data_IF_519774672135
#
_entry.id   IF_519774672135
#
_cell.length_a   1.000
_cell.length_b   1.000
_cell.length_c   1.000
_cell.angle_alpha   90.00
_cell.angle_beta   90.00
_cell.angle_gamma   90.00
#
_symmetry.space_group_name_H-M   'P 1'
#
loop_
_entity.id
_entity.type
_entity.pdbx_description
1 polymer ?
#
# COMPACT_ATOMS: atom_id res chain seq x y z
N UNK A 1 6.52 -17.11 -0.28
CA UNK A 1 5.91 -16.23 0.60
C UNK A 1 7.59 -16.02 1.29
N UNK A 2 7.85 -14.46 1.10
CA UNK A 2 8.97 -14.35 1.76
C UNK A 2 9.17 -12.60 2.55
N UNK A 3 10.09 -12.40 3.45
CA UNK A 3 9.76 -10.45 3.62
C UNK A 3 10.56 -10.34 2.32
N UNK A 4 9.56 -9.09 1.86
CA UNK A 4 9.60 -8.08 1.35
C UNK A 4 8.43 -8.56 -0.01
N UNK A 5 7.71 -9.16 0.24
CA UNK A 5 6.08 -10.03 -0.17
C UNK A 5 5.66 -8.64 0.11
N UNK A 6 4.35 -8.13 -1.51
CA UNK A 6 3.76 -7.29 -1.33
C UNK A 6 2.19 -7.56 -0.44
N UNK A 7 1.56 -7.44 0.01
CA UNK A 7 0.26 -8.09 0.86
C UNK A 7 -1.05 -7.03 0.52
N UNK A 8 -2.17 -7.22 0.02
CA UNK A 8 -3.07 -6.78 -0.77
C UNK A 8 -4.65 -7.00 0.68
N UNK A 9 -4.51 -6.10 1.09
CA UNK A 9 -5.87 -6.52 2.40
C UNK A 9 -6.96 -5.86 1.91
N UNK A 10 -8.25 -6.59 2.32
CA UNK A 10 -9.28 -6.43 2.37
C UNK A 10 -9.98 -5.64 4.24
N UNK A 11 -9.38 -4.83 4.02
CA UNK A 11 -9.85 -4.51 5.37
C UNK A 11 -11.80 -3.49 5.42
N UNK A 12 -12.17 -4.07 6.73
CA UNK A 12 -14.10 -3.24 7.08
C UNK A 12 -13.67 -1.86 7.69
N UNK A 13 -14.71 -0.90 6.65
CA UNK A 13 -15.24 0.27 7.61
C UNK A 13 -15.79 1.11 6.19
N UNK A 14 -15.80 2.33 6.31
CA UNK A 14 -16.77 3.04 5.63
C UNK A 14 -15.52 3.46 4.89
N UNK A 15 -14.09 3.67 5.16
CA UNK A 15 -13.06 4.23 4.08
C UNK A 15 -12.84 3.25 3.12
N UNK A 16 -12.54 2.67 3.82
CA UNK A 16 -12.38 0.98 2.96
C UNK A 16 -13.05 0.84 1.75
N UNK A 17 -14.35 0.60 2.06
CA UNK A 17 -15.67 0.72 0.99
C UNK A 17 -15.80 1.64 -0.08
N UNK A 18 -15.23 3.42 0.45
CA UNK A 18 -15.16 3.75 -0.75
C UNK A 18 -13.96 3.95 -1.60
N UNK A 19 -12.90 3.72 -1.02
CA UNK A 19 -11.56 3.34 -1.76
C UNK A 19 -12.07 1.98 -3.08
N UNK A 20 -12.84 0.90 -2.07
CA UNK A 20 -12.77 -0.05 -3.33
C UNK A 20 -13.75 0.22 -4.26
N UNK A 21 -15.09 0.58 -4.02
CA UNK A 21 -16.10 1.56 -5.29
C UNK A 21 -15.44 2.66 -5.66
N UNK A 22 -14.46 3.65 -5.50
CA UNK A 22 -13.49 4.24 -6.48
C UNK A 22 -12.78 3.60 -7.43
N UNK A 23 -12.10 2.31 -6.78
CA UNK A 23 -11.40 1.47 -7.59
C UNK A 23 -12.07 0.34 -8.60
N UNK A 24 -13.09 0.43 -8.47
CA UNK A 24 -14.12 -0.36 -9.75
C UNK A 24 -14.37 -0.14 -10.80
N UNK A 25 -14.00 1.20 -10.99
CA UNK A 25 -14.61 2.23 -11.99
C UNK A 25 -13.18 2.22 -13.44
N UNK A 26 -11.94 1.71 -12.20
CA UNK A 26 -10.43 1.39 -13.50
C UNK A 26 -9.99 0.61 -13.37
N UNK A 27 -9.99 -0.66 -11.91
CA UNK A 27 -9.38 -1.24 -12.03
C UNK A 27 -10.23 -2.50 -11.64
N UNK A 28 -9.82 -3.79 -12.60
CA UNK A 28 -10.65 -4.69 -12.73
C UNK A 28 -11.09 -5.11 -11.40
N UNK A 29 -12.36 -6.19 -11.48
CA UNK A 29 -13.06 -6.58 -9.55
C UNK A 29 -11.71 -7.40 -8.84
N UNK A 30 -10.50 -7.86 -9.69
CA UNK A 30 -9.74 -8.78 -9.06
C UNK A 30 -8.70 -7.97 -8.11
N UNK A 31 -8.74 -6.58 -7.77
CA UNK A 31 -7.64 -5.56 -7.50
C UNK A 31 -8.28 -5.24 -6.94
N UNK A 32 -9.94 -4.28 -7.35
CA UNK A 32 -10.85 -2.95 -6.85
C UNK A 32 -11.09 -3.42 -5.19
N UNK A 33 -11.28 -5.06 -4.93
CA UNK A 33 -11.58 -5.46 -3.78
C UNK A 33 -10.52 -5.53 -2.70
N UNK A 34 -9.22 -4.68 -2.81
CA UNK A 34 -8.53 -4.75 -1.50
C UNK A 34 -8.62 -3.34 -1.76
N UNK A 35 -8.45 -2.80 -0.20
CA UNK A 35 -8.47 -1.22 0.39
C UNK A 35 -7.25 -0.45 0.83
N UNK A 36 -6.32 -1.67 1.27
CA UNK A 36 -5.18 -1.72 1.92
C UNK A 36 -4.33 -2.61 1.98
N UNK A 37 -2.80 -2.08 1.78
CA UNK A 37 -1.32 -2.67 1.13
C UNK A 37 -0.71 -2.31 2.10
N UNK A 38 0.47 -3.49 2.53
CA UNK A 38 1.63 -3.47 3.35
C UNK A 38 2.53 -5.14 2.76
N UNK A 39 3.79 -4.68 3.53
CA UNK A 39 4.90 -5.26 2.86
C UNK A 39 5.13 -6.26 3.85
N UNK A 40 5.56 -7.71 3.84
CA UNK A 40 5.52 -8.64 4.43
C UNK A 40 7.25 -8.66 5.60
N UNK A 41 7.31 -8.28 6.82
CA UNK A 41 8.76 -8.01 7.00
C UNK A 41 9.20 -9.09 8.16
N UNK A 42 9.09 -9.49 9.09
CA UNK A 42 9.35 -11.22 9.85
C UNK A 42 8.29 -11.99 9.89
N UNK A 43 8.96 -13.16 9.24
CA UNK A 43 8.17 -14.45 9.93
C UNK A 43 8.19 -15.00 11.37
N UNK A 44 7.49 -14.91 11.91
CA UNK A 44 6.86 -15.41 13.36
C UNK A 44 7.33 -16.76 13.88
N UNK A 45 7.22 -17.63 12.32
CA UNK A 45 6.96 -19.11 12.86
C UNK A 45 5.91 -20.05 13.01
N UNK A 46 4.73 -18.88 13.26
CA UNK A 46 3.37 -19.24 13.65
C UNK A 46 2.80 -19.21 12.37
N UNK A 47 3.18 -19.38 11.20
CA UNK A 47 2.58 -18.82 10.25
C UNK A 47 1.70 -17.56 10.26
N UNK A 48 2.33 -16.84 10.91
CA UNK A 48 2.00 -15.72 10.45
C UNK A 48 2.91 -14.48 10.18
N UNK A 49 2.74 -13.14 10.20
CA UNK A 49 4.05 -12.11 9.58
C UNK A 49 3.87 -10.56 10.56
N UNK A 50 4.65 -10.02 10.77
CA UNK A 50 5.13 -8.86 11.12
C UNK A 50 5.06 -7.85 9.48
N UNK A 51 4.54 -7.08 9.76
CA UNK A 51 4.30 -6.05 8.22
C UNK A 51 4.89 -4.32 8.38
N UNK A 52 5.31 -3.98 7.24
CA UNK A 52 5.21 -2.39 7.20
C UNK A 52 4.18 -2.23 6.57
N UNK A 53 3.67 -1.33 7.55
CA UNK A 53 2.29 -0.63 6.82
C UNK A 53 2.06 1.18 7.51
N UNK A 54 1.35 1.53 6.81
CA UNK A 54 0.82 3.06 6.99
C UNK A 54 -0.60 2.84 7.33
N UNK A 55 -0.79 3.08 8.79
CA UNK A 55 -1.77 2.95 9.93
C UNK A 55 -2.73 4.67 10.20
N UNK A 56 -3.51 4.65 10.69
CA UNK A 56 -4.10 5.80 11.68
C UNK A 56 -2.64 6.24 13.03
N UNK A 57 -2.31 5.25 13.39
CA UNK A 57 -1.27 5.24 13.91
C UNK A 57 0.56 5.86 13.34
N UNK A 58 0.12 5.77 12.47
CA UNK A 58 1.46 5.99 11.74
C UNK A 58 1.87 4.83 10.76
N UNK A 59 3.20 5.05 10.38
CA UNK A 59 4.37 3.91 9.90
C UNK A 59 4.68 3.06 10.90
N UNK A 60 4.54 1.51 10.88
CA UNK A 60 4.85 0.53 11.53
C UNK A 60 5.18 -0.74 11.44
N UNK A 61 5.94 -1.88 10.83
CA UNK A 61 7.10 -2.64 11.18
C UNK A 61 6.64 -3.79 11.82
N UNK A 62 5.58 -3.40 13.38
CA UNK A 62 5.50 -4.87 14.05
C UNK A 62 4.12 -5.20 14.29
N UNK A 63 3.10 -4.65 13.39
CA UNK A 63 1.86 -5.11 13.35
C UNK A 63 1.62 -6.98 12.75
N UNK A 64 0.86 -7.64 13.23
CA UNK A 64 0.83 -8.97 12.47
C UNK A 64 -0.49 -8.72 11.28
N UNK A 65 0.15 -9.96 10.34
CA UNK A 65 -0.79 -9.57 9.21
C UNK A 65 -2.16 -10.18 9.68
N UNK A 66 -2.37 -11.08 10.69
CA UNK A 66 -3.43 -11.88 10.82
C UNK A 66 -4.60 -10.97 12.02
N UNK A 67 -3.84 -9.78 12.39
CA UNK A 67 -4.49 -8.51 12.97
C UNK A 67 -5.11 -7.98 11.83
N UNK A 68 -4.19 -7.35 10.72
CA UNK A 68 -4.72 -6.39 9.69
C UNK A 68 -5.62 -6.61 8.81
N UNK A 69 -5.52 -8.35 8.34
CA UNK A 69 -6.55 -8.73 7.82
C UNK A 69 -7.25 -10.22 8.38
N UNK A 70 -7.75 -9.62 9.34
CA UNK A 70 -8.67 -10.86 9.89
C UNK A 70 -9.38 -11.73 9.15
N UNK A 71 -9.58 -12.85 9.46
CA UNK A 71 -10.29 -14.03 8.56
C UNK A 71 -9.13 -14.76 6.85
N UNK A 72 -8.36 -13.85 7.19
CA UNK A 72 -7.44 -14.20 5.95
C UNK A 72 -7.64 -13.29 4.29
N UNK A 73 -8.44 -12.78 5.12
CA UNK A 73 -8.81 -12.04 3.48
C UNK A 73 -8.14 -10.58 2.91
N UNK A 74 -6.57 -11.62 2.59
CA UNK A 74 -5.62 -10.86 1.98
C UNK A 74 -5.08 -12.11 0.58
N UNK A 75 -4.63 -11.01 -0.18
CA UNK A 75 -3.71 -11.81 -1.16
C UNK A 75 -2.08 -11.00 -1.29
N UNK A 76 -1.35 -12.04 -1.48
CA UNK A 76 0.35 -11.71 -1.67
C UNK A 76 0.98 -11.90 -2.82
N UNK A 77 1.66 -10.84 -2.92
CA UNK A 77 2.20 -10.67 -4.35
C UNK A 77 3.64 -10.55 -4.25
N UNK A 78 4.20 -11.45 -5.16
CA UNK A 78 5.93 -11.08 -5.24
C UNK A 78 6.32 -10.24 -5.03
N UNK A 79 7.56 -9.43 -4.77
CA UNK A 79 8.32 -8.53 -5.25
C UNK A 79 8.79 -9.01 -6.39
N UNK A 80 8.25 -7.11 -7.64
CA UNK A 80 8.66 -7.37 -8.86
C UNK A 80 9.99 -7.84 -8.90
N UNK A 81 10.41 -8.60 -10.41
CA UNK A 81 11.67 -8.75 -10.69
C UNK A 81 12.18 -7.80 -10.79
N UNK A 82 13.53 -7.17 -10.58
CA UNK A 82 14.32 -6.15 -10.97
C UNK A 82 14.33 -5.33 -9.70
N UNK A 83 13.61 -5.05 -8.97
CA UNK A 83 13.77 -4.53 -7.37
C UNK A 83 14.87 -5.09 -6.45
N UNK A 84 14.98 -4.19 -6.12
CA UNK A 84 16.54 -4.31 -5.32
C UNK A 84 15.81 -4.11 -3.88
N UNK A 85 15.84 -5.60 -3.25
CA UNK A 85 14.97 -5.86 -2.49
C UNK A 85 15.58 -5.50 -0.73
N UNK A 86 17.04 -4.96 -0.76
CA UNK A 86 17.94 -4.43 0.48
C UNK A 86 17.72 -2.98 0.09
N UNK A 87 17.92 -2.33 -1.43
CA UNK A 87 16.89 -0.97 -1.28
C UNK A 87 15.99 -0.77 -0.73
N UNK A 88 14.83 -1.38 -1.50
CA UNK A 88 13.11 -1.31 -0.94
C UNK A 88 13.01 -1.35 0.39
N UNK A 89 13.38 -2.73 1.30
CA UNK A 89 13.19 -2.90 2.99
C UNK A 89 14.12 -1.82 3.84
N UNK A 90 15.39 -1.26 3.37
CA UNK A 90 15.65 -0.05 3.74
C UNK A 90 14.97 1.07 3.61
N UNK A 91 14.84 1.35 2.73
CA UNK A 91 13.24 2.34 2.68
C UNK A 91 12.43 2.17 3.37
N UNK A 92 11.81 0.90 3.62
CA UNK A 92 10.71 1.06 4.56
C UNK A 92 10.94 1.62 6.00
N UNK A 93 11.93 0.91 6.31
CA UNK A 93 12.72 1.07 7.71
C UNK A 93 13.01 2.19 7.88
N UNK A 94 13.47 3.33 7.16
CA UNK A 94 13.74 4.48 7.58
C UNK A 94 12.11 5.46 7.74
N UNK A 95 11.26 4.89 7.38
CA UNK A 95 9.77 5.71 7.10
C UNK A 95 9.52 4.98 8.56
N UNK A 96 9.74 4.13 9.49
CA UNK A 96 8.64 3.75 10.58
C UNK A 96 9.02 4.75 11.60
N UNK A 97 7.79 5.12 12.13
CA UNK A 97 7.44 6.19 13.10
C UNK A 97 6.96 7.52 12.51
N UNK A 98 7.14 7.23 11.19
CA UNK A 98 6.27 8.84 10.58
C UNK A 98 4.89 8.99 10.56
N UNK A 99 4.26 9.96 10.34
CA UNK A 99 3.26 10.27 10.57
C UNK A 99 2.18 9.58 9.72
N UNK A 100 0.69 9.05 9.97
CA UNK A 100 -0.06 9.34 8.79
C UNK A 100 -1.07 9.95 8.13
N UNK A 101 -1.06 9.85 6.32
CA UNK A 101 -1.62 11.36 5.98
C UNK A 101 -2.58 10.73 6.20
N UNK A 102 -4.12 10.86 7.40
CA UNK A 102 -5.32 11.13 6.98
C UNK A 102 -6.20 11.75 6.15
N UNK A 103 -5.91 13.21 6.22
CA UNK A 103 -6.09 14.24 5.05
C UNK A 103 -5.74 13.85 3.66
N UNK A 104 -4.89 12.82 3.56
CA UNK A 104 -4.21 12.92 2.35
C UNK A 104 -5.07 12.18 1.49
N UNK A 105 -5.24 10.68 2.36
CA UNK A 105 -6.65 9.65 1.83
C UNK A 105 -8.13 10.54 1.81
N UNK A 106 -8.54 11.32 2.85
CA UNK A 106 -9.61 12.10 2.33
C UNK A 106 -9.53 13.09 0.83
N UNK A 107 -8.37 13.69 0.73
CA UNK A 107 -8.36 14.11 -0.35
C UNK A 107 -8.31 13.44 -1.72
N UNK A 108 -7.58 12.26 -1.68
CA UNK A 108 -7.89 11.27 -2.75
C UNK A 108 -8.88 10.77 -3.29
N UNK A 109 -9.96 10.03 -1.80
CA UNK A 109 -11.50 10.11 -1.78
C UNK A 109 -12.19 11.00 -2.30
N UNK A 110 -12.11 12.53 -2.72
CA UNK A 110 -12.29 13.55 -3.03
C UNK A 110 -12.16 13.82 -4.46
N UNK A 111 -10.85 13.70 -5.02
CA UNK A 111 -10.03 13.77 -6.38
C UNK A 111 -10.95 12.68 -7.33
N UNK A 112 -11.23 11.64 -6.62
CA UNK A 112 -11.97 10.61 -7.70
C UNK A 112 -13.69 10.86 -7.82
N UNK A 113 -14.07 11.52 -6.65
CA UNK A 113 -15.37 11.83 -7.23
C UNK A 113 -15.62 13.40 -7.79
N UNK A 114 -14.45 14.25 -7.31
CA UNK A 114 -14.53 15.60 -7.79
C UNK A 114 -13.42 15.87 -8.36
N UNK A 115 -13.26 15.57 -10.00
CA UNK A 115 -11.83 16.45 -10.23
C UNK A 115 -11.66 17.81 -9.99
N UNK A 116 -10.22 18.01 -9.76
CA UNK A 116 -9.85 19.65 -9.50
C UNK A 116 -10.17 19.86 -8.13
N UNK A 117 -10.44 19.29 -6.84
CA UNK A 117 -10.74 19.83 -5.88
C UNK A 117 -8.93 19.72 -5.31
N UNK A 118 -8.54 20.76 -4.16
CA UNK A 118 -7.45 20.85 -3.72
C UNK A 118 -7.00 19.72 -3.15
N UNK A 119 -6.05 19.21 -3.75
CA UNK A 119 -5.08 18.36 -2.69
C UNK A 119 -4.54 18.86 -1.54
N UNK A 120 -5.15 18.13 -0.20
CA UNK A 120 -4.75 19.09 1.08
C UNK A 120 -3.34 17.98 1.34
N UNK A 121 -2.03 17.99 0.99
CA UNK A 121 -0.75 17.65 1.77
C UNK A 121 0.08 18.23 2.35
N UNK A 122 0.18 17.20 3.40
CA UNK A 122 0.88 17.70 4.49
C UNK A 122 2.32 16.73 4.31
N UNK A 123 3.84 17.65 4.23
CA UNK A 123 4.85 16.73 3.79
C UNK A 123 4.99 15.95 5.50
N UNK A 124 5.72 14.95 5.09
CA UNK A 124 5.95 14.21 6.15
C UNK A 124 4.76 13.57 6.90
N UNK A 125 4.06 12.97 5.93
CA UNK A 125 2.93 11.77 6.01
C UNK A 125 3.06 10.64 5.16
N UNK A 126 2.75 9.45 5.29
CA UNK A 126 2.03 8.26 4.46
C UNK A 126 0.91 7.76 4.77
N UNK A 127 0.05 7.76 3.60
CA UNK A 127 -0.77 6.78 3.38
C UNK A 127 -0.16 5.10 2.86
N UNK A 128 -1.17 4.22 3.07
CA UNK A 128 -0.66 2.94 2.93
C UNK A 128 -0.22 2.78 1.04
N UNK A 129 -0.72 2.96 0.31
CA UNK A 129 -0.33 2.78 -1.17
C UNK A 129 0.69 3.49 -1.68
N UNK A 130 0.81 4.71 -0.95
CA UNK A 130 1.87 5.74 -1.02
C UNK A 130 3.03 5.33 -0.56
N UNK A 131 3.54 4.76 0.27
CA UNK A 131 4.55 4.04 1.30
C UNK A 131 5.34 3.10 0.17
N UNK A 132 4.17 1.85 0.01
CA UNK A 132 4.61 0.92 -0.69
C UNK A 132 5.15 1.52 -2.40
N UNK A 133 4.35 2.48 -3.33
CA UNK A 133 4.63 3.03 -4.35
C UNK A 133 6.50 3.79 -4.35
N UNK A 134 6.45 4.59 -3.11
CA UNK A 134 7.71 5.14 -2.87
C UNK A 134 9.06 4.07 -2.56
N UNK A 135 8.28 3.38 -2.03
CA UNK A 135 9.74 2.32 -1.59
C UNK A 135 9.94 0.98 -2.75
N UNK A 136 8.90 1.54 -3.76
CA UNK A 136 8.98 0.47 -5.18
C UNK A 136 10.10 1.56 -5.87
N UNK A 137 9.93 2.19 -5.42
CA UNK A 137 10.60 3.54 -6.70
C UNK A 137 11.90 3.60 -6.02
N UNK A 138 12.24 3.29 -5.25
CA UNK A 138 13.84 3.16 -4.43
C UNK A 138 14.51 1.81 -4.70
N UNK A 139 13.27 0.99 -4.42
CA UNK A 139 14.58 -0.27 -5.40
C UNK A 139 14.23 -0.48 -6.30
N UNK A 140 13.87 0.71 -7.19
CA UNK A 140 14.66 0.90 -8.58
C UNK A 140 13.32 0.03 -9.80
N UNK A 141 11.97 -0.35 -9.15
CA UNK A 141 11.08 -0.10 -9.94
C UNK A 141 11.01 0.17 -11.27
N UNK A 142 10.63 0.41 -12.50
CA UNK A 142 10.99 1.35 -13.56
C UNK A 142 9.07 1.34 -13.94
N UNK A 143 8.50 0.22 -13.17
CA UNK A 143 6.97 0.83 -13.88
C UNK A 143 6.34 1.82 -12.74
N UNK A 144 7.03 1.80 -11.63
CA UNK A 144 7.10 3.13 -10.88
C UNK A 144 6.92 4.38 -10.84
N UNK A 145 7.70 4.52 -12.33
CA UNK A 145 8.86 5.93 -12.35
C UNK A 145 7.19 7.10 -13.39
N UNK A 146 6.04 5.83 -14.24
CA UNK A 146 5.17 6.31 -14.39
C UNK A 146 4.21 6.81 -13.69
N UNK A 147 4.27 6.66 -12.14
CA UNK A 147 3.46 7.27 -11.18
C UNK A 147 3.58 8.72 -10.72
N UNK A 148 2.43 9.37 -11.53
CA UNK A 148 2.57 11.00 -11.08
C UNK A 148 2.65 11.57 -9.85
N UNK A 149 2.42 10.95 -8.94
CA UNK A 149 2.52 11.21 -7.47
C UNK A 149 2.64 9.99 -6.79
N UNK A 150 3.04 9.64 -5.75
CA UNK A 150 2.98 8.49 -4.64
C UNK A 150 1.73 8.67 -3.86
N UNK A 151 1.25 10.13 -3.69
CA UNK A 151 -0.29 10.23 -2.94
C UNK A 151 -1.53 9.94 -3.94
N UNK A 152 -1.48 10.03 -4.48
CA UNK A 152 -2.73 9.35 -5.92
C UNK A 152 -2.66 8.07 -6.08
N UNK A 153 -1.67 7.29 -5.82
CA UNK A 153 -1.29 5.70 -6.35
C UNK A 153 -2.64 4.88 -5.35
N UNK A 154 -3.33 4.25 -5.85
CA UNK A 154 -4.66 3.30 -4.79
C UNK A 154 -3.81 1.74 -5.01
N UNK A 155 -3.99 0.89 -3.97
CA UNK A 155 -3.85 -0.26 -3.76
C UNK A 155 -3.68 -0.90 -4.80
N UNK A 156 -4.59 -1.44 -5.76
CA UNK A 156 -5.30 -1.57 -7.00
C UNK A 156 -4.41 -1.22 -8.14
N UNK A 157 -3.84 -0.79 -8.50
CA UNK A 157 -2.97 0.32 -9.25
C UNK A 157 -1.44 -0.51 -9.01
N UNK A 158 -1.09 -0.60 -7.87
CA UNK A 158 0.12 -1.42 -7.33
C UNK A 158 -0.01 -2.53 -7.76
N UNK A 159 -1.03 -3.51 -7.31
CA UNK A 159 -1.29 -4.93 -7.41
C UNK A 159 -1.43 -5.19 -9.12
N UNK A 160 -1.82 -4.14 -10.02
CA UNK A 160 -1.64 -4.63 -11.35
C UNK A 160 -0.18 -4.35 -11.77
N UNK A 161 0.15 -3.49 -11.82
CA UNK A 161 1.78 -2.93 -12.11
C UNK A 161 2.44 -4.22 -11.84
N UNK A 162 2.23 -4.18 -10.62
CA UNK A 162 3.21 -5.72 -9.82
C UNK A 162 3.09 -6.97 -10.21
N UNK A 163 1.81 -7.56 -10.86
CA UNK A 163 1.30 -8.47 -11.25
C UNK A 163 1.72 -8.81 -12.88
N UNK A 164 1.61 -7.83 -13.74
CA UNK A 164 2.15 -7.67 -14.75
C UNK A 164 3.98 -7.93 -14.86
N UNK A 165 4.55 -7.77 -14.04
CA UNK A 165 5.88 -7.79 -14.14
C UNK A 165 6.87 -8.52 -13.19
N UNK A 166 5.92 -9.87 -12.74
CA UNK A 166 6.41 -10.91 -11.68
C UNK A 166 6.77 -11.81 -11.95
#
# INVERSE_FOLDING_TARGET
VISGDIVLCHSRGLIGACIRWAQRHDYGEIYSQYNHIAVLNKDMGNGDWTVYQAEARGVTDYRLLSTIAPGGKYRVISLPKGVNKKRFIGFLDSQVGKRYGFMSILSCAFDMVLPDMICLRKSDTWICSGLVAAALVFGGFEAAFSWPDFYTVVPAEIAESCSINA
#
